data_IF_479948615356
#
_entry.id   IF_479948615356
#
_cell.length_a   1.000
_cell.length_b   1.000
_cell.length_c   1.000
_cell.angle_alpha   90.00
_cell.angle_beta   90.00
_cell.angle_gamma   90.00
#
_symmetry.space_group_name_H-M   'P 1'
#
loop_
_entity.id
_entity.type
_entity.pdbx_description
1 polymer ?
#
# COMPACT_ATOMS: atom_id res chain seq x y z
N UNK A 1 -2.77 -2.70 -2.05
CA UNK A 1 -1.67 -3.07 -2.18
C UNK A 1 -1.36 -1.57 -2.93
N UNK A 2 -1.66 -0.87 -3.51
CA UNK A 2 -0.83 0.19 -4.29
C UNK A 2 -0.70 1.81 -3.36
N UNK A 3 -1.86 1.72 -2.62
CA UNK A 3 -1.48 2.67 -1.12
C UNK A 3 -0.30 2.82 -0.44
N UNK A 4 0.00 1.14 -0.38
CA UNK A 4 1.27 0.85 1.03
C UNK A 4 2.37 1.25 -0.09
N UNK A 5 2.74 0.45 -1.16
CA UNK A 5 3.50 0.61 -2.29
C UNK A 5 4.05 2.40 -2.71
N UNK A 6 2.90 2.95 -2.79
CA UNK A 6 3.21 4.31 -3.21
C UNK A 6 3.60 5.23 -1.58
N UNK A 7 3.25 4.85 -0.55
CA UNK A 7 3.64 5.56 0.72
C UNK A 7 5.02 4.84 1.24
N UNK A 8 5.19 3.78 1.05
CA UNK A 8 6.52 3.22 0.86
C UNK A 8 7.92 4.02 -0.24
N UNK A 9 7.36 3.94 -1.23
CA UNK A 9 8.32 4.90 -2.08
C UNK A 9 8.66 6.03 -1.83
N UNK A 10 7.73 6.57 -1.82
CA UNK A 10 7.51 8.60 -1.20
C UNK A 10 8.42 8.31 -0.08
N UNK A 11 8.45 7.24 1.56
CA UNK A 11 9.43 7.18 2.30
C UNK A 11 10.63 6.41 1.67
N UNK A 12 11.01 6.50 0.75
CA UNK A 12 12.53 6.66 -0.09
C UNK A 12 13.18 4.99 0.10
N UNK A 13 12.05 4.25 0.13
CA UNK A 13 12.14 2.25 0.51
C UNK A 13 11.75 1.83 -1.44
N UNK A 14 12.87 1.31 -1.90
CA UNK A 14 12.77 0.53 -3.13
C UNK A 14 11.83 -0.48 -3.30
N UNK A 15 10.80 -0.27 -4.13
CA UNK A 15 9.28 -1.27 -3.61
C UNK A 15 9.56 -1.52 -5.56
N UNK A 16 9.16 -2.80 -5.01
CA UNK A 16 8.76 -3.40 -6.51
C UNK A 16 7.23 -4.03 -6.55
N UNK A 17 6.82 -4.60 -7.35
CA UNK A 17 5.57 -5.34 -6.95
C UNK A 17 5.23 -5.79 -8.59
N UNK A 18 4.16 -6.75 -8.64
CA UNK A 18 3.51 -7.47 -9.86
C UNK A 18 1.98 -7.40 -9.87
N UNK A 19 1.25 -7.78 -11.04
CA UNK A 19 -0.32 -7.93 -10.68
C UNK A 19 -0.90 -8.47 -12.18
N UNK A 20 -1.47 -9.08 -11.92
CA UNK A 20 -2.16 -10.16 -13.33
C UNK A 20 -2.62 -9.38 -14.02
N UNK A 21 -3.56 -8.28 -13.62
CA UNK A 21 -4.46 -7.35 -14.81
C UNK A 21 -3.07 -6.33 -15.09
N UNK A 22 -1.73 -6.08 -15.26
CA UNK A 22 -0.76 -5.20 -15.46
C UNK A 22 -0.13 -6.15 -16.74
N UNK A 23 -0.13 -7.69 -16.89
CA UNK A 23 0.16 -8.59 -17.43
C UNK A 23 -0.50 -8.77 -18.71
N UNK A 24 -2.01 -8.34 -18.36
CA UNK A 24 -3.05 -8.61 -19.26
C UNK A 24 -3.24 -7.05 -20.11
N UNK A 25 -2.90 -6.40 -19.10
CA UNK A 25 -3.25 -4.98 -19.93
C UNK A 25 -2.13 -3.82 -19.39
N UNK A 26 -0.99 -3.57 -20.41
CA UNK A 26 -0.25 -2.22 -20.19
C UNK A 26 -0.30 -1.08 -20.13
N UNK A 27 -1.19 -1.02 -20.84
CA UNK A 27 -1.98 0.35 -20.47
C UNK A 27 -2.60 0.60 -19.48
N UNK A 28 -3.00 -0.05 -18.41
CA UNK A 28 -3.43 0.11 -17.15
C UNK A 28 -3.22 0.97 -16.69
N UNK A 29 -4.12 2.33 -15.98
CA UNK A 29 -3.61 3.55 -15.28
C UNK A 29 -2.89 3.26 -14.30
N UNK A 30 -3.35 2.37 -13.38
CA UNK A 30 -2.65 2.83 -12.10
C UNK A 30 -1.50 1.90 -12.26
N UNK A 31 -0.61 1.07 -13.61
CA UNK A 31 0.63 0.88 -14.10
C UNK A 31 1.07 1.60 -14.47
N UNK A 32 1.09 2.78 -15.25
CA UNK A 32 1.46 3.85 -15.19
C UNK A 32 2.07 4.87 -14.07
N UNK A 33 0.75 5.44 -13.78
CA UNK A 33 0.99 5.92 -12.47
C UNK A 33 2.22 5.51 -11.36
N UNK A 34 2.16 3.71 -11.15
CA UNK A 34 3.01 3.40 -9.82
C UNK A 34 4.76 3.16 -10.61
N UNK A 35 4.82 3.11 -11.73
CA UNK A 35 6.12 3.13 -13.15
C UNK A 35 6.74 4.63 -13.04
N UNK A 36 5.41 5.42 -13.03
CA UNK A 36 5.90 7.31 -12.80
C UNK A 36 6.62 7.39 -11.40
N UNK A 37 6.03 7.01 -10.45
CA UNK A 37 6.75 6.85 -9.30
C UNK A 37 8.08 6.45 -9.00
N UNK A 38 8.36 5.22 -9.49
CA UNK A 38 9.91 4.27 -9.65
C UNK A 38 9.31 3.56 -8.93
N UNK A 39 8.03 2.85 -8.63
CA UNK A 39 7.67 1.36 -8.12
C UNK A 39 8.35 0.45 -9.76
N UNK A 40 8.84 -0.55 -9.55
CA UNK A 40 9.52 -1.31 -10.59
C UNK A 40 8.64 -2.54 -10.14
N UNK A 41 7.68 -2.97 -11.53
CA UNK A 41 6.85 -3.35 -11.64
C UNK A 41 6.86 -4.51 -13.19
N UNK A 42 7.10 -5.88 -12.67
CA UNK A 42 7.39 -7.02 -12.79
C UNK A 42 6.58 -7.95 -13.10
N UNK A 43 6.46 -8.96 -14.57
CA UNK A 43 5.74 -9.74 -14.73
C UNK A 43 5.37 -10.64 -13.36
N UNK A 44 4.51 -11.12 -13.67
CA UNK A 44 3.75 -11.98 -12.26
C UNK A 44 4.20 -13.47 -12.39
N UNK A 45 5.48 -13.52 -12.76
CA UNK A 45 5.80 -15.17 -13.20
C UNK A 45 7.21 -15.51 -12.49
N UNK A 46 7.62 -14.68 -11.28
CA UNK A 46 8.22 -15.13 -10.68
C UNK A 46 9.96 -14.29 -10.60
N UNK A 47 10.20 -14.18 -11.86
CA UNK A 47 11.38 -13.17 -12.28
C UNK A 47 11.33 -12.11 -11.77
N UNK A 48 10.46 -11.25 -10.97
CA UNK A 48 10.90 -10.14 -10.21
C UNK A 48 11.00 -10.80 -9.00
N UNK A 49 11.49 -11.73 -8.75
CA UNK A 49 11.98 -11.63 -7.10
C UNK A 49 12.98 -12.54 -6.71
N UNK A 50 14.21 -12.14 -6.17
CA UNK A 50 15.89 -12.73 -6.15
C UNK A 50 16.30 -12.23 -4.40
N UNK A 51 17.03 -13.02 -4.12
CA UNK A 51 17.51 -12.98 -2.77
C UNK A 51 18.21 -11.47 -1.92
N UNK A 52 17.66 -10.22 -2.53
CA UNK A 52 17.99 -8.76 -2.52
C UNK A 52 16.76 -8.06 -1.42
N UNK A 53 15.91 -9.24 -1.37
CA UNK A 53 14.71 -8.48 -1.09
C UNK A 53 14.56 -8.56 0.58
N UNK A 54 14.25 -7.40 1.03
CA UNK A 54 13.91 -7.72 2.82
C UNK A 54 12.87 -8.26 3.02
N UNK A 55 11.74 -8.25 2.02
CA UNK A 55 10.91 -9.05 2.81
C UNK A 55 9.53 -8.96 1.24
N UNK A 56 8.88 -9.68 1.27
CA UNK A 56 8.08 -9.63 0.59
C UNK A 56 6.18 -9.59 0.98
N UNK A 57 5.31 -8.93 0.46
CA UNK A 57 4.24 -8.96 1.04
C UNK A 57 3.11 -9.21 -0.12
N UNK A 58 2.04 -10.19 0.69
CA UNK A 58 1.07 -10.11 -0.89
C UNK A 58 -0.05 -10.19 0.12
N UNK A 59 -1.33 -10.08 -0.65
CA UNK A 59 -2.58 -9.56 -0.48
C UNK A 59 -3.30 -11.18 0.22
N UNK A 60 -4.49 -11.60 0.72
CA UNK A 60 -4.79 -12.31 1.13
C UNK A 60 -5.43 -13.32 0.10
N UNK A 61 -5.71 -12.37 -1.37
CA UNK A 61 -6.26 -13.13 -2.37
C UNK A 61 -5.07 -13.43 -3.40
N UNK A 62 -4.07 -13.42 -3.00
CA UNK A 62 -3.32 -14.72 -3.90
C UNK A 62 -2.89 -15.78 -3.16
N UNK A 63 -3.05 -16.56 -4.46
CA UNK A 63 -2.61 -17.93 -4.08
C UNK A 63 -1.65 -18.80 -3.39
N UNK A 64 -1.08 -19.56 -3.25
CA UNK A 64 -0.12 -20.24 -2.47
C UNK A 64 0.88 -20.62 -3.39
N UNK A 65 0.29 -20.81 -4.52
CA UNK A 65 0.64 -21.81 -5.69
C UNK A 65 1.57 -20.36 -6.93
N UNK A 66 0.94 -19.05 -6.66
CA UNK A 66 1.69 -17.96 -7.19
C UNK A 66 3.47 -18.13 -7.30
N UNK A 67 3.97 -17.99 -8.57
CA UNK A 67 5.00 -18.35 -8.53
C UNK A 67 6.18 -17.14 -7.74
N UNK A 68 5.31 -16.26 -7.57
CA UNK A 68 6.15 -15.03 -6.64
C UNK A 68 6.27 -16.18 -5.15
N UNK A 69 5.34 -15.62 -4.78
CA UNK A 69 4.99 -16.36 -3.46
C UNK A 69 6.15 -17.88 -3.23
N UNK A 70 6.23 -18.61 -3.94
CA UNK A 70 6.80 -19.94 -4.25
C UNK A 70 8.30 -19.56 -4.44
N UNK A 71 8.74 -18.62 -5.04
CA UNK A 71 10.15 -18.02 -5.10
C UNK A 71 10.54 -17.57 -3.76
N UNK A 72 9.65 -16.29 -3.12
CA UNK A 72 10.46 -15.73 -2.14
C UNK A 72 10.49 -17.03 -0.99
N UNK A 73 9.21 -17.67 -1.09
CA UNK A 73 9.53 -19.10 -0.31
C UNK A 73 10.77 -20.09 -0.31
N UNK A 74 11.19 -20.17 -1.66
CA UNK A 74 12.23 -20.95 -2.29
C UNK A 74 13.62 -20.33 -1.50
N UNK A 75 13.62 -19.03 -1.63
CA UNK A 75 14.90 -18.10 -1.41
C UNK A 75 14.60 -17.71 -0.20
N UNK A 76 14.09 -18.10 1.27
CA UNK A 76 13.79 -17.98 2.14
C UNK A 76 13.89 -16.31 2.75
N UNK A 77 13.07 -15.35 2.01
CA UNK A 77 13.08 -13.93 1.97
C UNK A 77 11.08 -14.10 2.75
N UNK A 78 11.48 -13.61 4.12
CA UNK A 78 10.15 -13.22 4.73
C UNK A 78 9.33 -12.82 4.38
N UNK A 79 8.09 -13.26 4.47
CA UNK A 79 6.56 -13.09 3.87
C UNK A 79 5.75 -12.36 4.85
N UNK A 80 5.14 -11.14 4.46
CA UNK A 80 4.21 -11.16 4.84
C UNK A 80 2.74 -10.73 4.33
N UNK A 81 2.00 -10.75 5.05
CA UNK A 81 0.09 -10.57 4.49
C UNK A 81 0.03 -8.76 5.02
N UNK A 82 -0.41 -8.08 3.49
CA UNK A 82 -0.62 -6.65 3.73
C UNK A 82 -1.25 -6.56 4.72
N UNK A 83 -2.21 -7.30 5.82
CA UNK A 83 -2.81 -6.34 7.16
C UNK A 83 -1.62 -6.52 7.83
N UNK A 84 -0.86 -7.51 7.87
CA UNK A 84 0.73 -7.49 9.41
C UNK A 84 1.17 -6.39 8.98
N UNK A 85 1.68 -6.14 7.38
CA UNK A 85 2.22 -4.77 6.88
C UNK A 85 2.16 -3.71 7.89
N UNK A 86 0.81 -3.96 7.14
CA UNK A 86 -0.15 -2.12 7.78
C UNK A 86 -0.17 -2.10 8.99
N UNK A 87 0.02 -3.42 9.93
CA UNK A 87 -0.51 -2.99 11.52
C UNK A 87 0.96 -2.62 11.68
N UNK A 88 2.51 -2.86 10.88
CA UNK A 88 4.05 -2.83 11.46
C UNK A 88 3.93 -1.09 11.18
N UNK A 89 3.50 -0.51 10.24
CA UNK A 89 3.48 0.88 9.17
C UNK A 89 2.82 1.48 10.96
N UNK A 90 1.57 1.00 10.81
CA UNK A 90 0.55 1.51 11.83
C UNK A 90 1.18 2.00 12.99
N UNK A 91 1.82 0.90 14.11
CA UNK A 91 3.06 0.87 15.15
C UNK A 91 3.92 1.76 15.21
N UNK A 92 4.41 2.64 13.83
CA UNK A 92 5.35 3.30 13.75
C UNK A 92 5.00 4.95 13.96
N UNK A 93 3.90 5.37 13.76
CA UNK A 93 3.03 6.43 13.73
C UNK A 93 1.69 6.53 15.08
N UNK A 94 1.74 7.97 15.15
CA UNK A 94 0.25 8.57 15.78
C UNK A 94 -0.83 8.25 14.55
N UNK A 95 -1.53 6.87 14.88
CA UNK A 95 -2.41 6.56 14.13
C UNK A 95 -3.96 6.58 14.85
N UNK A 96 -4.70 7.82 13.45
CA UNK A 96 -6.34 7.91 13.48
C UNK A 96 -6.91 6.41 12.44
N UNK A 97 -7.24 5.57 12.88
CA UNK A 97 -7.76 4.19 12.14
C UNK A 97 -9.36 4.49 11.97
N UNK A 98 -10.27 4.95 11.28
CA UNK A 98 -11.08 4.91 10.38
C UNK A 98 -11.52 3.59 10.09
N UNK A 99 -12.57 3.19 11.03
CA UNK A 99 -13.21 1.95 11.04
C UNK A 99 -14.54 1.93 10.98
N UNK A 100 -15.42 0.68 10.71
CA UNK A 100 -16.83 0.75 10.75
C UNK A 100 -17.46 0.33 9.21
N UNK A 101 -18.88 0.10 9.19
CA UNK A 101 -19.68 -0.86 7.58
C UNK A 101 -19.25 -0.07 6.59
N UNK A 102 -19.59 1.33 6.97
CA UNK A 102 -20.05 2.13 5.72
C UNK A 102 -19.12 3.72 5.80
N UNK A 103 -18.74 4.15 4.92
CA UNK A 103 -18.06 5.50 4.41
C UNK A 103 -16.71 6.16 5.25
N UNK A 104 -15.95 4.41 5.44
CA UNK A 104 -14.45 4.45 6.11
C UNK A 104 -13.68 5.16 5.30
N UNK A 105 -13.99 4.86 4.05
CA UNK A 105 -12.80 5.74 2.61
C UNK A 105 -13.19 7.26 2.23
N UNK A 106 -14.44 7.54 2.37
CA UNK A 106 -14.80 8.79 2.73
C UNK A 106 -14.17 9.42 3.70
N UNK A 107 -14.40 9.34 4.73
CA UNK A 107 -14.27 10.10 6.16
C UNK A 107 -13.02 9.59 6.47
N UNK A 108 -12.02 8.87 6.28
CA UNK A 108 -10.71 9.10 6.38
C UNK A 108 -10.04 9.58 5.24
N UNK A 109 -10.46 9.57 3.98
CA UNK A 109 -10.14 10.22 2.90
C UNK A 109 -10.14 11.75 3.18
N UNK A 110 -11.55 12.29 4.09
CA UNK A 110 -11.82 13.65 4.02
C UNK A 110 -11.24 14.30 5.59
N UNK A 111 -10.74 13.17 6.31
CA UNK A 111 -9.99 13.94 7.60
C UNK A 111 -8.52 14.27 6.94
N UNK A 112 -7.74 13.25 6.33
CA UNK A 112 -6.33 12.84 5.54
C UNK A 112 -6.37 14.62 4.81
N UNK A 113 -7.24 14.92 4.27
CA UNK A 113 -7.57 16.17 3.36
C UNK A 113 -7.66 17.82 3.81
N UNK A 114 -8.50 17.41 4.91
CA UNK A 114 -8.84 18.68 5.85
C UNK A 114 -7.72 19.00 6.65
N UNK A 115 -6.79 17.92 7.26
CA UNK A 115 -5.34 17.79 8.03
C UNK A 115 -4.69 18.42 6.92
N UNK A 116 -4.54 18.00 6.02
CA UNK A 116 -3.43 18.59 5.08
C UNK A 116 -3.61 20.41 4.48
N UNK A 117 -4.92 20.58 4.61
CA UNK A 117 -4.97 21.67 4.09
C UNK A 117 -5.17 22.98 5.45
N UNK A 118 -5.18 22.24 6.63
CA UNK A 118 -4.77 23.02 8.07
C UNK A 118 -3.50 23.19 8.01
N UNK A 119 -2.47 22.69 7.21
CA UNK A 119 -1.12 22.59 7.54
C UNK A 119 -0.51 21.62 8.31
N UNK A 120 -0.97 20.86 8.55
CA UNK A 120 -0.73 19.48 9.57
C UNK A 120 -0.26 18.77 9.22
N UNK A 121 0.30 18.26 7.54
CA UNK A 121 1.16 17.61 6.93
C UNK A 121 1.45 16.14 7.57
N UNK A 122 0.06 15.88 7.10
CA UNK A 122 -0.46 14.56 7.60
C UNK A 122 -0.21 13.34 7.05
N UNK A 123 0.48 12.01 7.27
CA UNK A 123 0.43 10.53 6.92
C UNK A 123 -1.06 9.99 6.24
N UNK A 124 -0.91 9.55 5.03
CA UNK A 124 -2.43 8.47 4.97
C UNK A 124 -2.30 7.15 3.95
N UNK A 125 -2.63 6.45 4.53
CA UNK A 125 -3.03 5.08 3.89
C UNK A 125 -4.84 4.86 3.25
N UNK A 126 -5.00 4.79 2.28
CA UNK A 126 -6.24 4.48 1.97
C UNK A 126 -6.78 3.61 1.01
N UNK A 127 -8.10 3.38 1.46
CA UNK A 127 -9.12 2.21 0.16
C UNK A 127 -9.40 2.29 -1.03
N UNK A 128 -9.69 4.14 -0.81
CA UNK A 128 -10.35 4.42 -1.54
C UNK A 128 -9.45 5.52 -2.29
N UNK A 129 -9.59 6.32 -3.24
CA UNK A 129 -8.62 7.56 -4.03
C UNK A 129 -9.48 8.65 -3.52
N UNK A 130 -8.61 9.83 -3.47
CA UNK A 130 -8.99 11.09 -2.59
C UNK A 130 -8.40 11.66 -4.05
N UNK A 131 -9.61 12.32 -4.79
CA UNK A 131 -9.74 12.93 -6.21
C UNK A 131 -8.36 14.36 -5.62
N UNK A 132 -7.83 14.98 -4.99
CA UNK A 132 -7.31 16.09 -4.68
C UNK A 132 -5.62 15.51 -4.24
N UNK A 133 -5.62 14.27 -3.96
CA UNK A 133 -4.24 13.47 -3.90
C UNK A 133 -3.44 13.24 -5.16
N UNK A 134 -4.42 12.74 -6.34
CA UNK A 134 -4.09 12.33 -7.50
C UNK A 134 -3.17 13.47 -8.00
N UNK A 135 -1.71 12.54 -8.52
CA UNK A 135 -0.87 13.24 -9.20
C UNK A 135 -0.86 12.75 -10.69
N UNK A 136 0.44 12.35 -11.35
CA UNK A 136 1.22 12.17 -12.35
C UNK A 136 1.83 10.64 -11.43
N UNK A 137 2.41 10.84 -10.29
CA UNK A 137 3.01 9.75 -9.72
C UNK A 137 1.84 9.24 -8.63
N UNK A 138 0.68 9.73 -8.17
CA UNK A 138 0.04 8.95 -7.00
C UNK A 138 -0.88 8.89 -7.74
N UNK A 139 -1.95 7.37 -7.50
CA UNK A 139 -3.25 7.36 -7.79
C UNK A 139 -4.18 8.08 -7.12
N UNK A 140 -4.05 8.74 -6.00
CA UNK A 140 -5.04 9.29 -4.82
C UNK A 140 -5.15 8.73 -3.47
N UNK A 141 -4.57 7.35 -3.21
CA UNK A 141 -5.15 6.70 -2.02
C UNK A 141 -3.92 6.78 -0.66
N UNK A 142 -2.73 7.53 -1.21
CA UNK A 142 -1.78 7.77 -0.10
C UNK A 142 -1.10 9.20 -0.21
N UNK A 143 -0.49 9.68 0.87
CA UNK A 143 -0.01 10.62 1.60
C UNK A 143 1.23 10.41 2.16
N UNK A 144 2.65 11.38 2.04
CA UNK A 144 3.35 11.20 2.96
C UNK A 144 3.63 12.56 3.28
N UNK A 145 3.21 13.46 4.28
CA UNK A 145 3.66 14.31 5.01
C UNK A 145 4.91 13.86 6.37
N UNK A 146 5.21 15.30 7.04
CA UNK A 146 6.03 16.10 7.95
C UNK A 146 5.68 15.08 9.50
N UNK A 147 4.66 15.34 9.73
CA UNK A 147 4.19 15.08 11.11
C UNK A 147 4.10 13.36 11.01
N UNK A 148 3.99 13.18 12.61
CA UNK A 148 3.95 12.01 13.09
C UNK A 148 2.66 11.35 13.12
N UNK A 149 1.48 11.81 12.43
CA UNK A 149 0.38 11.52 12.42
C UNK A 149 0.16 10.31 10.96
N UNK A 150 -0.52 9.80 11.45
CA UNK A 150 -0.85 8.42 10.21
C UNK A 150 -2.80 8.49 9.97
N UNK A 151 -3.46 8.89 9.09
CA UNK A 151 -4.79 8.64 9.19
C UNK A 151 -4.56 7.26 8.17
N UNK A 152 -5.64 6.21 8.51
CA UNK A 152 -5.86 4.80 7.71
C UNK A 152 -7.27 4.92 7.62
N UNK A 153 -7.36 3.94 6.45
CA UNK A 153 -8.84 3.45 5.75
C UNK A 153 -8.63 1.91 6.94
N UNK A 154 -9.05 1.48 8.26
CA UNK A 154 -9.30 0.03 8.57
C UNK A 154 -10.91 -0.27 8.52
N UNK A 155 -10.23 -1.76 8.09
CA UNK A 155 -11.63 -2.55 8.01
C UNK A 155 -11.60 -3.93 8.23
N UNK A 156 -12.90 -3.50 9.10
CA UNK A 156 -13.24 -4.46 10.33
C UNK A 156 -13.33 -6.41 9.76
N UNK A 157 -13.60 -6.36 8.36
CA UNK A 157 -13.77 -7.72 8.03
C UNK A 157 -12.77 -8.87 7.57
N UNK A 158 -11.65 -8.32 8.00
CA UNK A 158 -10.13 -9.22 8.02
C UNK A 158 -9.79 -9.44 9.31
N UNK A 159 -10.83 -9.19 10.47
CA UNK A 159 -9.84 -9.26 11.47
C UNK A 159 -9.29 -8.76 12.27
N UNK A 160 -8.29 -8.31 11.38
CA UNK A 160 -6.74 -7.05 11.61
C UNK A 160 -6.62 -6.27 12.09
N UNK A 161 -8.23 -5.36 12.18
CA UNK A 161 -7.99 -4.18 13.33
C UNK A 161 -7.23 -4.51 14.98
N UNK A 162 -7.07 -5.57 15.67
CA UNK A 162 -6.85 -5.70 16.40
C UNK A 162 -4.94 -5.68 17.26
N UNK A 163 -4.96 -5.45 15.26
CA UNK A 163 -3.15 -5.31 15.52
C UNK A 163 -3.05 -3.99 15.41
N UNK A 164 -3.59 -3.27 15.07
CA UNK A 164 -3.11 -1.70 15.15
C UNK A 164 -3.13 -1.21 16.30
N UNK A 165 -1.92 -0.80 16.98
CA UNK A 165 -1.39 -0.72 18.33
C UNK A 165 -0.53 0.65 18.53
#
# INVERSE_FOLDING_TARGET
MSAIAAFMADKGHVVFGSDRAFDKNPDHPAFKTLKTKGIIIAPQDGSGINKSFDFAVFSTAVEPDQPEYLKSKSLGIPIKTRPEYLAEIVSEFKTIAVAGTSGKSTTSGMLAFLMKRLGLEPNFIGGGRVKQFRTETNPGNSITGNSDILVIEACESDGTIVNYK
#
